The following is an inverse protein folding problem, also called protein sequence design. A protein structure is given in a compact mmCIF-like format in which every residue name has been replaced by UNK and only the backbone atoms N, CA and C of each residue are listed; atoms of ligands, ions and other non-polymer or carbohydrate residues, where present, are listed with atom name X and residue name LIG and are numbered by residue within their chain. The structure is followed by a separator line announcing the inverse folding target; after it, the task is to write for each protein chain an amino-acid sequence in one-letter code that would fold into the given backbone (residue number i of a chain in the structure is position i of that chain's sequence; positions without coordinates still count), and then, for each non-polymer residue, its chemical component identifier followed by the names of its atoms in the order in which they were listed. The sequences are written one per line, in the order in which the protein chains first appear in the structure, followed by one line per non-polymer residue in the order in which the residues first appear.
data_IF_093213101931
#
_entry.id   IF_093213101931
#
_cell.length_a   1.000
_cell.length_b   1.000
_cell.length_c   1.000
_cell.angle_alpha   90.00
_cell.angle_beta   90.00
_cell.angle_gamma   90.00
#
_symmetry.space_group_name_H-M   'P 1'
#
loop_
_entity.id
_entity.type
_entity.pdbx_description
1 polymer ?
#
# COMPACT_ATOMS: atom_id res chain seq x y z
N UNK A 1 -5.27 15.67 -17.97
CA UNK A 1 -4.64 15.69 -16.62
C UNK A 1 -3.90 14.10 -16.66
N UNK A 2 -2.80 14.24 -16.29
CA UNK A 2 -1.97 12.47 -16.41
C UNK A 2 -2.31 11.36 -15.15
N UNK A 3 -2.62 10.35 -15.50
CA UNK A 3 -2.87 9.55 -14.80
C UNK A 3 -2.04 9.54 -13.72
N UNK A 4 -3.23 9.62 -12.12
CA UNK A 4 -2.47 8.90 -10.92
C UNK A 4 -1.83 7.87 -10.89
N UNK A 5 -0.81 7.05 -10.35
CA UNK A 5 -0.29 5.66 -9.61
C UNK A 5 0.19 6.33 -8.39
N UNK A 6 0.12 4.93 -7.90
CA UNK A 6 0.25 3.79 -6.39
C UNK A 6 1.42 3.56 -6.62
N UNK A 7 2.22 3.27 -5.40
CA UNK A 7 3.41 2.82 -5.51
C UNK A 7 2.99 2.02 -3.51
N UNK A 8 3.03 0.57 -3.48
CA UNK A 8 2.51 0.30 -1.82
C UNK A 8 3.74 -0.95 -1.77
N UNK A 9 4.12 -1.17 -0.68
CA UNK A 9 4.44 -1.95 0.31
C UNK A 9 4.08 -2.20 1.34
N UNK A 10 3.63 -3.34 1.93
CA UNK A 10 3.11 -4.01 3.69
C UNK A 10 2.33 -2.27 4.10
N UNK A 11 2.69 -1.36 4.75
CA UNK A 11 2.03 -0.32 5.38
C UNK A 11 2.76 1.05 4.83
N UNK A 12 3.51 0.84 3.95
CA UNK A 12 4.45 2.22 3.45
C UNK A 12 3.48 2.45 1.84
N UNK A 13 3.21 3.55 1.66
CA UNK A 13 2.56 3.88 -0.05
C UNK A 13 2.75 5.30 0.11
N UNK A 14 3.28 5.61 -1.46
CA UNK A 14 3.13 6.94 -2.08
C UNK A 14 2.21 7.12 -3.41
N UNK A 15 1.53 8.41 -3.45
CA UNK A 15 1.20 8.89 -4.38
C UNK A 15 2.08 9.60 -5.30
N UNK A 16 2.02 8.91 -6.99
CA UNK A 16 2.75 9.33 -7.91
C UNK A 16 1.42 10.07 -8.84
N UNK A 17 2.46 11.18 -9.66
CA UNK A 17 1.81 11.76 -11.06
C UNK A 17 3.07 12.03 -11.93
N UNK A 18 2.72 10.99 -13.58
CA UNK A 18 4.30 11.59 -14.26
C UNK A 18 4.23 12.96 -14.64
N UNK A 19 5.12 13.89 -14.57
CA UNK A 19 5.21 14.77 -15.03
C UNK A 19 5.00 15.31 -17.06
N UNK A 20 5.38 15.99 -17.37
CA UNK A 20 5.21 16.49 -19.07
C UNK A 20 6.57 15.08 -19.59
N UNK A 21 7.39 15.01 -18.59
CA UNK A 21 8.35 14.14 -19.25
C UNK A 21 8.43 12.96 -19.14
N UNK A 22 7.23 12.09 -18.91
CA UNK A 22 6.75 10.95 -17.96
C UNK A 22 7.66 10.43 -16.59
N UNK A 23 8.55 11.31 -16.18
CA UNK A 23 9.10 11.28 -14.65
C UNK A 23 7.98 11.59 -13.72
N UNK A 24 8.20 10.19 -12.83
CA UNK A 24 6.93 10.00 -11.22
C UNK A 24 7.15 10.95 -10.68
N UNK A 25 6.34 11.99 -9.91
CA UNK A 25 6.68 13.33 -8.89
C UNK A 25 5.77 12.65 -8.04
N UNK A 26 6.59 12.53 -6.80
CA UNK A 26 5.48 12.54 -5.55
C UNK A 26 4.96 13.30 -5.27
N UNK A 27 3.33 13.15 -4.87
CA UNK A 27 2.57 14.03 -4.49
C UNK A 27 2.64 14.38 -2.97
N UNK A 28 2.28 12.86 -2.77
CA UNK A 28 2.35 12.46 -0.91
C UNK A 28 2.36 10.96 -0.53
N UNK A 29 3.16 11.15 0.55
CA UNK A 29 3.74 9.72 1.62
C UNK A 29 2.74 9.60 2.10
N UNK A 30 2.48 8.31 2.60
CA UNK A 30 1.62 7.50 4.13
C UNK A 30 2.68 6.02 4.14
N UNK A 31 2.58 6.31 5.67
CA UNK A 31 3.43 5.21 6.38
C UNK A 31 2.64 4.91 7.83
N UNK A 32 2.63 3.92 8.34
CA UNK A 32 2.61 3.40 9.32
C UNK A 32 3.12 2.02 9.94
N UNK A 33 2.99 1.80 10.96
CA UNK A 33 3.42 0.61 11.60
C UNK A 33 2.35 -0.52 11.53
N UNK A 34 2.26 -1.84 10.72
CA UNK A 34 1.58 -3.34 10.95
C UNK A 34 1.40 -3.42 12.73
N UNK A 35 0.08 -3.55 12.54
CA UNK A 35 -0.67 -3.55 14.40
C UNK A 35 -0.95 -4.72 13.96
N UNK A 36 -1.15 -5.42 15.32
CA UNK A 36 -0.76 -6.70 16.31
C UNK A 36 -1.82 -7.26 15.36
N UNK A 37 -2.74 -6.79 15.24
CA UNK A 37 -4.64 -7.73 14.51
C UNK A 37 -4.45 -7.86 13.53
N UNK A 38 -3.69 -6.85 12.67
CA UNK A 38 -2.69 -7.45 10.95
C UNK A 38 -2.63 -8.11 11.25
N UNK A 39 -1.73 -8.73 11.65
CA UNK A 39 -0.17 -9.91 11.60
C UNK A 39 -1.23 -11.25 11.25
N UNK A 40 -2.66 -11.15 12.46
CA UNK A 40 -3.23 -12.49 12.41
C UNK A 40 -4.20 -12.89 11.45
N UNK A 41 -4.29 -12.07 10.39
CA UNK A 41 -5.19 -12.03 9.13
C UNK A 41 -4.73 -13.49 8.09
N UNK A 42 -5.39 -13.70 7.47
CA UNK A 42 -5.15 -14.91 6.93
C UNK A 42 -4.36 -14.68 5.63
N UNK A 43 -2.95 -15.45 4.83
CA UNK A 43 -2.09 -14.70 3.75
C UNK A 43 -2.52 -14.13 3.00
N UNK A 44 -3.65 -15.01 2.63
CA UNK A 44 -4.38 -14.39 1.32
C UNK A 44 -4.87 -12.81 0.62
N UNK A 45 -5.39 -12.20 2.58
CA UNK A 45 -5.91 -10.99 2.77
C UNK A 45 -4.92 -10.24 3.05
N UNK A 46 -4.00 -10.51 3.67
CA UNK A 46 -2.72 -9.78 4.15
C UNK A 46 -1.92 -9.46 3.14
N UNK A 47 -2.24 -9.78 1.84
CA UNK A 47 -1.27 -9.47 0.67
C UNK A 47 -2.22 -8.42 0.01
N UNK A 48 -3.11 -7.89 0.08
CA UNK A 48 -4.12 -7.18 -0.34
C UNK A 48 -4.22 -5.70 0.68
N UNK A 49 -4.03 -5.68 2.14
CA UNK A 49 -3.83 -4.82 3.32
C UNK A 49 -3.08 -3.54 2.36
N UNK A 50 -1.88 -3.83 1.64
CA UNK A 50 -1.43 -2.89 1.79
C UNK A 50 -1.84 -1.90 0.54
N UNK A 51 -2.49 -2.65 -0.12
CA UNK A 51 -3.36 -1.69 -1.41
C UNK A 51 -4.71 -0.99 -1.43
N UNK A 52 -5.39 -1.97 0.08
CA UNK A 52 -6.47 -1.33 0.86
C UNK A 52 -6.03 0.03 1.64
N UNK A 53 -5.00 0.04 2.12
CA UNK A 53 -3.83 0.88 3.45
C UNK A 53 -3.98 2.18 2.10
N UNK A 54 -3.45 1.92 1.35
CA UNK A 54 -2.97 3.20 -0.01
C UNK A 54 -4.12 3.74 -0.64
N UNK A 55 -5.22 3.21 -0.99
CA UNK A 55 -7.30 3.82 -0.89
C UNK A 55 -7.80 4.30 -0.34
N UNK A 56 -7.67 3.67 1.01
CA UNK A 56 -8.03 4.64 2.24
C UNK A 56 -7.35 5.64 2.61
N UNK A 57 -6.25 5.82 2.48
CA UNK A 57 -5.34 7.25 2.63
C UNK A 57 -5.50 7.92 1.07
N UNK A 58 -5.98 7.48 0.31
CA UNK A 58 -5.58 8.31 -0.96
C UNK A 58 -6.75 8.73 -1.44
N UNK A 59 -8.36 8.00 -0.86
CA UNK A 59 -9.16 8.17 -1.39
C UNK A 59 -9.79 9.46 -2.04
N UNK A 60 -9.42 10.55 -1.46
CA UNK A 60 -9.91 12.02 -2.27
C UNK A 60 -9.40 12.18 -3.94
N UNK A 61 -7.77 12.32 -3.90
CA UNK A 61 -7.47 11.91 -5.51
C UNK A 61 -7.67 10.67 -6.12
N UNK A 62 -8.03 9.33 -5.36
CA UNK A 62 -8.50 7.97 -6.63
C UNK A 62 -9.65 7.89 -7.07
N UNK A 63 -10.81 8.36 -5.74
CA UNK A 63 -11.98 7.81 -6.11
C UNK A 63 -12.80 8.35 -7.07
N UNK A 64 -12.87 8.20 -8.05
CA UNK A 64 -13.44 8.29 -9.47
C UNK A 64 -12.98 8.87 -10.29
N UNK A 65 -11.04 8.83 -10.10
CA UNK A 65 -10.33 9.06 -10.72
C UNK A 65 -10.37 8.14 -12.31
N UNK A 66 -9.64 8.77 -13.12
CA UNK A 66 -8.86 8.36 -14.21
C UNK A 66 -8.39 6.81 -14.12
N UNK A 67 -8.19 5.59 -14.86
CA UNK A 67 -7.86 4.59 -14.35
C UNK A 67 -6.46 4.77 -14.29
N UNK A 68 -5.86 3.95 -12.76
CA UNK A 68 -4.63 4.57 -12.43
C UNK A 68 -3.66 2.70 -12.23
N UNK A 69 -2.74 3.04 -11.77
CA UNK A 69 -1.73 1.86 -11.72
C UNK A 69 -1.63 1.61 -9.91
N UNK A 70 -1.32 0.43 -9.77
CA UNK A 70 -0.98 0.46 -8.08
C UNK A 70 0.52 -0.88 -8.11
N UNK A 71 1.38 -0.11 -8.06
CA UNK A 71 2.57 -0.70 -8.08
C UNK A 71 2.79 -1.29 -6.55
N UNK A 72 3.25 -2.98 -6.91
CA UNK A 72 3.66 -3.70 -5.89
C UNK A 72 4.68 -4.46 -6.45
N UNK A 73 5.26 -5.28 -5.28
CA UNK A 73 6.04 -5.88 -5.29
C UNK A 73 6.12 -7.40 -4.69
N UNK A 74 4.59 -7.67 -4.35
CA UNK A 74 4.07 -8.96 -4.28
C UNK A 74 4.01 -9.41 -5.77
N UNK A 75 4.59 -10.55 -6.49
CA UNK A 75 4.40 -10.64 -7.83
C UNK A 75 2.98 -11.54 -7.80
N UNK A 76 2.55 -12.29 -6.89
CA UNK A 76 1.58 -12.92 -6.75
C UNK A 76 -0.01 -12.05 -7.22
N UNK A 77 0.06 -10.78 -6.91
CA UNK A 77 -1.24 -9.98 -7.05
C UNK A 77 -0.99 -9.75 -8.84
N UNK A 78 0.32 -9.13 -9.41
CA UNK A 78 0.19 -9.34 -10.82
C UNK A 78 -0.45 -10.30 -11.78
N UNK A 79 0.20 -11.29 -11.52
CA UNK A 79 -0.31 -12.39 -12.44
C UNK A 79 -2.03 -12.74 -12.19
N UNK A 80 -2.13 -12.37 -10.92
CA UNK A 80 -3.74 -12.73 -10.94
C UNK A 80 -5.10 -11.17 -10.63
N UNK A 81 -4.29 -10.29 -11.44
CA UNK A 81 -5.08 -8.91 -11.95
C UNK A 81 -6.63 -9.51 -11.66
N UNK A 82 -7.08 -10.77 -12.73
CA UNK A 82 -8.51 -11.32 -12.58
C UNK A 82 -8.83 -12.26 -11.59
N UNK A 83 -7.99 -12.58 -10.37
CA UNK A 83 -7.92 -13.94 -9.91
C UNK A 83 -7.63 -13.51 -8.41
N UNK A 84 -6.77 -12.79 -7.83
CA UNK A 84 -6.24 -12.13 -6.63
C UNK A 84 -7.33 -10.85 -5.68
N UNK A 85 -7.92 -10.17 -6.78
CA UNK A 85 -8.54 -9.35 -5.95
C UNK A 85 -9.94 -10.09 -6.16
N UNK A 86 -10.54 -9.96 -4.15
CA UNK A 86 -11.64 -11.07 -4.06
C UNK A 86 -12.51 -10.47 -4.97
N UNK A 87 -13.64 -12.09 -4.96
CA UNK A 87 -14.68 -11.81 -5.94
C UNK A 87 -15.72 -11.68 -5.73
N UNK A 88 -16.16 -11.61 -4.03
CA UNK A 88 -17.04 -11.53 -3.03
C UNK A 88 -16.67 -11.19 -1.58
N UNK A 89 -17.46 -10.77 -0.92
CA UNK A 89 -16.89 -10.19 0.20
C UNK A 89 -16.84 -8.87 0.30
N UNK A 90 -16.82 -7.81 1.70
CA UNK A 90 -16.46 -6.64 1.93
C UNK A 90 -15.33 -5.92 1.08
N UNK A 91 -14.22 -7.19 1.08
CA UNK A 91 -13.27 -6.97 0.48
C UNK A 91 -13.60 -6.26 -1.10
N UNK A 92 -14.04 -7.18 -1.96
CA UNK A 92 -14.67 -6.98 -2.96
C UNK A 92 -15.24 -5.87 -3.31
N UNK A 93 -16.49 -5.68 -2.64
CA UNK A 93 -17.12 -4.49 -2.78
C UNK A 93 -16.31 -2.90 -2.47
N UNK A 94 -15.58 -3.19 -1.59
CA UNK A 94 -14.51 -2.17 -1.30
C UNK A 94 -13.47 -1.75 -2.75
N UNK A 95 -12.70 -2.66 -3.36
CA UNK A 95 -11.72 -2.39 -4.24
C UNK A 95 -12.52 -2.06 -5.94
N UNK A 96 -14.03 -2.71 -5.66
CA UNK A 96 -14.66 -2.36 -6.81
C UNK A 96 -15.18 -0.99 -7.00
N UNK A 97 -15.19 0.18 -6.06
CA UNK A 97 -15.15 1.55 -6.12
C UNK A 97 -14.51 2.30 -6.72
N UNK A 98 -12.95 1.62 -7.35
CA UNK A 98 -11.70 2.30 -7.76
C UNK A 98 -11.74 1.50 -8.92
N UNK A 99 -11.39 2.70 -9.63
CA UNK A 99 -11.13 1.54 -11.28
C UNK A 99 -9.00 1.86 -11.47
N UNK A 100 -8.63 0.75 -11.24
CA UNK A 100 -7.67 0.06 -11.17
C UNK A 100 -6.63 -0.65 -11.48
N UNK A 101 -5.34 -0.73 -12.28
CA UNK A 101 -4.77 -2.16 -12.75
C UNK A 101 -3.73 -2.20 -11.08
N UNK A 102 -3.20 -3.75 -11.31
CA UNK A 102 -2.34 -3.74 -10.56
C UNK A 102 -1.20 -4.34 -11.01
N UNK A 103 0.07 -3.58 -10.98
CA UNK A 103 1.91 -4.03 -11.84
C UNK A 103 2.65 -4.32 -10.66
N UNK A 104 3.36 -5.20 -10.93
CA UNK A 104 4.37 -5.72 -10.12
C UNK A 104 5.30 -5.02 -10.63
N UNK A 105 6.09 -4.29 -9.33
CA UNK A 105 7.68 -3.65 -9.31
C UNK A 105 8.34 -4.27 -8.40
N UNK A 106 9.17 -4.90 -8.80
CA UNK A 106 10.57 -5.54 -8.14
C UNK A 106 10.90 -4.67 -7.07
N UNK A 107 10.85 -5.05 -5.42
CA UNK A 107 11.42 -4.55 -4.45
C UNK A 107 12.29 -3.56 -4.48
N UNK A 108 13.37 -3.54 -5.32
CA UNK A 108 14.30 -2.59 -5.73
C UNK A 108 13.89 -1.71 -6.44
N UNK A 109 13.15 -1.65 -7.26
CA UNK A 109 12.80 -0.38 -7.94
C UNK A 109 11.32 0.15 -7.15
N UNK A 110 10.61 -0.47 -6.35
CA UNK A 110 9.92 -0.01 -5.01
C UNK A 110 10.32 0.90 -4.07
N UNK A 111 12.01 1.33 -4.49
CA UNK A 111 12.26 2.00 -3.17
C UNK A 111 11.72 2.89 -1.84
N UNK A 112 10.45 3.58 -2.71
CA UNK A 112 9.91 4.86 -1.63
C UNK A 112 8.67 3.63 -1.11
N UNK A 113 8.45 2.93 -2.07
CA UNK A 113 7.12 2.05 -0.54
C UNK A 113 8.14 0.83 0.51
N UNK A 114 9.15 0.66 -0.01
CA UNK A 114 10.25 0.32 1.08
C UNK A 114 10.59 0.79 1.80
N UNK A 115 10.92 2.22 1.35
CA UNK A 115 11.62 2.70 3.02
C UNK A 115 10.68 3.39 3.82
N UNK A 116 9.20 3.46 3.44
CA UNK A 116 8.42 3.97 4.19
C UNK A 116 7.88 2.55 5.06
N UNK A 117 7.67 1.20 4.59
CA UNK A 117 7.57 0.37 4.80
C UNK A 117 8.71 -0.15 6.27
N UNK A 118 9.62 -0.33 6.25
CA UNK A 118 11.01 -0.81 7.00
C UNK A 118 11.14 0.50 7.62
N UNK A 119 10.98 1.97 8.46
CA UNK A 119 11.15 3.09 8.89
C UNK A 119 11.79 2.48 10.23
N UNK A 120 12.98 3.36 10.55
CA UNK A 120 13.87 2.70 11.83
C UNK A 120 12.49 3.10 13.08
N UNK A 121 12.32 3.82 13.07
CA UNK A 121 11.74 4.22 13.96
C UNK A 121 10.46 3.37 14.45
N UNK A 122 10.24 2.82 13.99
CA UNK A 122 8.98 1.77 13.85
C UNK A 122 9.38 0.52 14.99
N UNK A 123 10.23 0.14 14.99
CA UNK A 123 11.38 -0.75 16.09
C UNK A 123 11.69 -0.30 17.09
N UNK A 124 12.09 1.13 17.48
CA UNK A 124 12.21 1.71 18.61
C UNK A 124 10.93 1.75 19.53
N UNK A 125 9.55 1.88 18.63
CA UNK A 125 8.68 2.07 19.58
C UNK A 125 7.86 0.56 20.40
N UNK A 126 8.58 -0.54 20.11
CA UNK A 126 8.96 -1.66 20.81
C UNK A 126 9.52 -1.67 22.26
N UNK A 127 10.51 -0.82 22.48
CA UNK A 127 11.39 -0.53 23.26
C UNK A 127 11.16 0.33 24.42
N UNK A 128 10.68 0.77 24.05
CA UNK A 128 10.10 2.17 25.17
C UNK A 128 8.64 1.36 25.74
N UNK A 129 8.18 0.70 25.38
CA UNK A 129 6.91 -0.26 26.00
C UNK A 129 7.67 -1.20 27.06
N UNK A 130 8.67 -1.57 26.82
CA UNK A 130 9.37 -3.03 27.85
C UNK A 130 10.14 -1.95 29.15
N UNK A 131 11.00 -1.04 29.16
CA UNK A 131 11.33 0.04 29.73
C UNK A 131 10.02 0.31 30.82
N UNK A 132 8.97 0.91 30.38
CA UNK A 132 7.86 1.61 31.35
C UNK A 132 7.49 0.50 32.28
N UNK A 133 7.65 -0.73 31.62
CA UNK A 133 7.03 -2.34 32.38
C UNK A 133 7.57 -2.59 33.87
N UNK A 134 9.28 -2.07 33.72
CA UNK A 134 10.30 -1.96 34.55
C UNK A 134 10.55 -1.45 35.90
N UNK A 135 9.19 -0.73 35.71
CA UNK A 135 9.45 0.58 36.78
C UNK A 135 8.25 1.00 37.44
N UNK A 136 7.43 -0.30 37.59
CA UNK A 136 5.81 -0.11 38.56
C UNK A 136 5.79 -0.94 39.40
#
# INVERSE_FOLDING_TARGET
MNPLNVVCDAFGCALLQPDAEEHERVISFQSRQLQAAERNHPVHDKELLPMKYALVNFRVPLLGAQPFVIYTDHASLQTATNSSIPTDGEMAVFFMEYNFRVEYKPGKLNVLADTLSRRPDYELAHITRVTTDLYD
#
